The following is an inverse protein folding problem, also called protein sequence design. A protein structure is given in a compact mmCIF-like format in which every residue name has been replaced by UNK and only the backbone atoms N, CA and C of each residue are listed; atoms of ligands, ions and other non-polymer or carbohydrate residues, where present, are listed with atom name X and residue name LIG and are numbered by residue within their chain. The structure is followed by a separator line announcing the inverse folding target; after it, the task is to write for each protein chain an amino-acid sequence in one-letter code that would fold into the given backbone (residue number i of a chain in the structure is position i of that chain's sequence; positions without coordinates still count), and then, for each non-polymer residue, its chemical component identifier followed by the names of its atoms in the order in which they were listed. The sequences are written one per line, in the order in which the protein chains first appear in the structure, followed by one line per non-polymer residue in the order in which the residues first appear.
data_IF_671418124429
#
_entry.id   IF_671418124429
#
_cell.length_a   1.000
_cell.length_b   1.000
_cell.length_c   1.000
_cell.angle_alpha   90.00
_cell.angle_beta   90.00
_cell.angle_gamma   90.00
#
_symmetry.space_group_name_H-M   'P 1'
#
loop_
_entity.id
_entity.type
_entity.pdbx_description
1 polymer ?
#
# COMPACT_ATOMS: atom_id res chain seq x y z
N UNK A 1 17.18 43.28 -0.27
CA UNK A 1 16.68 41.89 -0.48
C UNK A 1 15.50 42.80 -1.17
N UNK A 2 15.53 42.67 -2.84
CA UNK A 2 13.98 43.14 -3.07
C UNK A 2 12.54 42.42 -3.05
N UNK A 3 11.59 42.44 -2.13
CA UNK A 3 10.52 41.31 -2.29
C UNK A 3 9.42 42.03 -3.80
N UNK A 4 9.62 41.40 -4.45
CA UNK A 4 8.69 40.93 -6.03
C UNK A 4 6.88 41.10 -5.40
N UNK A 5 6.46 42.13 -5.01
CA UNK A 5 5.22 41.67 -4.94
C UNK A 5 4.30 41.24 -6.65
N UNK A 6 3.90 40.21 -6.89
CA UNK A 6 2.99 39.87 -8.17
C UNK A 6 1.49 40.50 -7.88
N UNK A 7 1.21 41.69 -8.38
CA UNK A 7 0.04 42.22 -8.74
C UNK A 7 -0.96 41.30 -9.46
N UNK A 8 -2.13 40.70 -8.81
CA UNK A 8 -2.93 39.82 -9.13
C UNK A 8 -3.38 40.97 -10.91
N UNK A 9 -3.19 40.67 -11.56
CA UNK A 9 -3.56 41.43 -12.63
C UNK A 9 -5.43 41.22 -13.59
N UNK A 10 -6.23 42.13 -12.42
CA UNK A 10 -7.42 42.37 -12.45
C UNK A 10 -7.87 42.52 -14.02
N UNK A 11 -8.39 41.92 -14.98
CA UNK A 11 -8.69 42.03 -16.30
C UNK A 11 -10.29 43.55 -16.01
N UNK A 12 -10.21 43.95 -16.62
CA UNK A 12 -11.57 44.79 -16.59
C UNK A 12 -12.42 44.60 -17.58
N UNK A 13 -13.17 43.36 -17.33
CA UNK A 13 -14.10 42.99 -18.42
C UNK A 13 -15.10 44.21 -19.21
N UNK A 14 -14.93 44.35 -20.23
CA UNK A 14 -15.81 45.53 -20.93
C UNK A 14 -17.44 45.51 -20.70
N UNK A 15 -18.01 46.43 -19.57
CA UNK A 15 -19.43 46.29 -19.29
C UNK A 15 -20.09 46.35 -21.00
N UNK A 16 -20.51 45.32 -21.03
CA UNK A 16 -21.68 45.09 -21.96
C UNK A 16 -23.22 45.92 -22.22
N UNK A 17 -22.83 47.10 -22.62
CA UNK A 17 -23.76 48.08 -22.52
C UNK A 17 -25.21 47.80 -23.11
N UNK A 18 -25.81 46.88 -22.52
CA UNK A 18 -26.83 46.32 -22.77
C UNK A 18 -28.53 46.52 -22.23
N UNK A 19 -29.71 47.45 -22.62
CA UNK A 19 -30.17 47.70 -22.01
C UNK A 19 -30.95 46.89 -21.05
N UNK A 20 -31.06 47.43 -19.70
CA UNK A 20 -31.65 45.97 -18.69
C UNK A 20 -33.41 46.67 -18.56
N UNK A 21 -34.04 47.07 -19.67
CA UNK A 21 -35.37 47.11 -19.67
C UNK A 21 -35.95 45.99 -20.52
N UNK A 22 -35.23 45.28 -21.00
CA UNK A 22 -36.04 44.74 -22.29
C UNK A 22 -35.94 42.91 -21.84
N UNK A 23 -36.90 42.36 -22.07
CA UNK A 23 -36.95 40.85 -20.94
C UNK A 23 -35.60 40.02 -22.53
N UNK A 24 -35.08 40.15 -23.39
CA UNK A 24 -34.40 39.96 -24.29
C UNK A 24 -32.76 40.00 -23.48
N UNK A 25 -32.50 41.32 -22.95
CA UNK A 25 -31.52 41.32 -22.41
C UNK A 25 -30.74 40.63 -20.89
N UNK A 26 -31.97 40.22 -20.34
CA UNK A 26 -31.96 39.47 -19.41
C UNK A 26 -31.75 38.02 -19.35
N UNK A 27 -32.11 37.28 -20.42
CA UNK A 27 -31.37 36.09 -20.93
C UNK A 27 -30.14 35.56 -21.18
N UNK A 28 -29.20 37.53 -21.25
CA UNK A 28 -27.78 37.59 -21.71
C UNK A 28 -27.14 38.23 -21.12
N UNK A 29 -27.74 38.53 -19.48
CA UNK A 29 -26.28 38.48 -18.34
C UNK A 29 -26.08 37.11 -18.30
N UNK A 30 -24.60 37.52 -17.79
CA UNK A 30 -23.90 36.36 -17.29
C UNK A 30 -24.45 35.91 -15.78
N UNK A 31 -24.22 34.93 -15.31
CA UNK A 31 -24.77 34.81 -13.81
C UNK A 31 -23.83 33.71 -13.02
N UNK A 32 -22.80 33.67 -14.22
CA UNK A 32 -21.52 32.68 -13.91
C UNK A 32 -20.91 33.58 -12.14
N UNK A 33 -20.29 34.98 -12.63
CA UNK A 33 -19.91 35.60 -11.29
C UNK A 33 -20.57 35.77 -10.06
N UNK A 34 -21.60 35.52 -9.99
CA UNK A 34 -22.86 35.41 -8.92
C UNK A 34 -22.37 34.22 -8.44
N UNK A 35 -22.86 33.16 -9.15
CA UNK A 35 -22.45 31.44 -9.03
C UNK A 35 -21.07 31.35 -8.72
N UNK A 36 -20.07 32.24 -8.55
CA UNK A 36 -18.49 31.60 -8.05
C UNK A 36 -18.36 32.28 -7.25
N UNK A 37 -18.91 33.86 -6.73
CA UNK A 37 -19.07 33.93 -5.43
C UNK A 37 -19.93 33.36 -4.69
N UNK A 38 -20.88 32.83 -4.62
CA UNK A 38 -21.76 32.53 -3.74
C UNK A 38 -21.41 30.86 -3.45
N UNK A 39 -20.30 30.21 -4.68
CA UNK A 39 -19.67 28.64 -4.23
C UNK A 39 -18.47 28.93 -3.00
N UNK A 40 -17.72 30.04 -3.71
CA UNK A 40 -16.40 30.76 -2.82
C UNK A 40 -17.09 30.90 -1.26
N UNK A 41 -18.38 31.65 -1.03
CA UNK A 41 -18.45 31.88 0.35
C UNK A 41 -18.96 30.22 0.81
N UNK A 42 -19.82 29.60 0.13
CA UNK A 42 -19.85 28.69 1.24
C UNK A 42 -19.08 27.54 1.06
N UNK A 43 -17.68 27.56 0.16
CA UNK A 43 -16.71 26.87 0.50
C UNK A 43 -15.55 27.17 1.76
N UNK A 44 -15.61 28.55 1.41
CA UNK A 44 -15.24 29.30 3.09
C UNK A 44 -15.75 29.56 3.94
N UNK A 45 -17.15 29.40 4.34
CA UNK A 45 -18.20 28.50 5.48
C UNK A 45 -17.88 27.02 5.70
N UNK A 46 -17.79 26.34 4.55
CA UNK A 46 -17.20 24.80 5.14
C UNK A 46 -15.41 24.74 5.51
N UNK A 47 -14.86 25.60 4.87
CA UNK A 47 -13.40 25.48 5.71
C UNK A 47 -12.92 26.76 6.88
N UNK A 48 -14.46 27.01 7.23
CA UNK A 48 -14.19 27.77 8.73
C UNK A 48 -14.12 28.62 8.45
N UNK A 49 -14.71 29.59 7.35
CA UNK A 49 -14.74 30.85 7.50
C UNK A 49 -14.04 32.15 6.44
N UNK A 50 -13.53 33.56 6.46
CA UNK A 50 -12.49 34.51 5.97
C UNK A 50 -11.73 34.43 6.83
N UNK A 51 -10.40 34.23 6.86
CA UNK A 51 -9.55 34.19 7.90
C UNK A 51 -8.98 35.58 8.14
N UNK A 52 -9.54 36.77 7.11
CA UNK A 52 -9.14 37.87 7.37
C UNK A 52 -10.48 38.00 8.93
N UNK A 53 -11.70 37.49 9.00
CA UNK A 53 -12.19 37.82 10.24
C UNK A 53 -11.84 37.41 11.58
N UNK A 54 -10.92 36.14 11.52
CA UNK A 54 -10.62 35.87 12.85
C UNK A 54 -9.61 36.04 13.30
N UNK A 55 -9.81 36.74 14.49
CA UNK A 55 -8.66 37.13 15.39
C UNK A 55 -7.08 36.15 14.68
N UNK A 56 -5.82 36.83 15.21
CA UNK A 56 -4.45 36.26 15.14
C UNK A 56 -4.63 35.47 16.38
N UNK A 57 -4.66 35.63 17.32
CA UNK A 57 -4.54 34.60 18.76
C UNK A 57 -5.32 33.34 18.37
N UNK A 58 -6.57 32.95 17.38
CA UNK A 58 -7.23 31.74 17.06
C UNK A 58 -6.42 31.22 16.10
N UNK A 59 -5.57 32.15 14.80
CA UNK A 59 -5.36 31.52 14.07
C UNK A 59 -3.89 30.93 14.48
N UNK A 60 -3.25 32.15 15.53
CA UNK A 60 -1.76 31.01 15.73
C UNK A 60 -1.77 30.93 17.01
N UNK A 61 -1.03 29.61 17.48
CA UNK A 61 -1.09 29.06 18.78
C UNK A 61 0.25 28.70 18.87
N UNK A 62 0.46 29.10 20.15
CA UNK A 62 2.00 28.28 20.35
C UNK A 62 1.94 27.08 20.78
N UNK A 63 1.76 25.95 20.36
CA UNK A 63 2.07 24.89 21.14
C UNK A 63 3.00 24.54 21.89
N UNK A 64 2.76 24.67 23.09
CA UNK A 64 4.13 24.83 24.61
C UNK A 64 4.04 23.32 25.19
N UNK A 65 2.79 22.82 24.69
CA UNK A 65 2.78 21.39 25.44
C UNK A 65 3.07 20.23 24.99
N UNK A 66 5.07 20.13 25.31
CA UNK A 66 5.68 18.76 24.56
C UNK A 66 4.65 18.50 26.05
N UNK A 67 3.66 17.00 25.61
CA UNK A 67 3.90 16.00 27.01
C UNK A 67 2.08 17.08 28.02
N UNK A 68 1.46 17.40 27.61
CA UNK A 68 0.32 16.90 28.46
C UNK A 68 0.25 14.71 28.36
N UNK A 69 1.28 15.12 29.81
CA UNK A 69 0.72 13.60 29.85
C UNK A 69 -0.52 13.54 30.07
N UNK A 70 -1.27 11.68 30.00
CA UNK A 70 -2.70 11.75 29.77
C UNK A 70 -3.01 11.97 31.32
N UNK A 71 -3.71 12.98 31.34
CA UNK A 71 -4.46 13.44 32.55
C UNK A 71 -5.21 12.21 33.25
N UNK A 72 -4.86 11.94 34.56
CA UNK A 72 -5.39 10.43 35.02
C UNK A 72 -6.84 10.79 35.22
N UNK A 73 -7.92 10.50 34.18
CA UNK A 73 -9.09 10.75 34.38
C UNK A 73 -9.55 10.00 35.41
N UNK A 74 -10.44 10.69 36.38
CA UNK A 74 -11.59 10.00 37.18
C UNK A 74 -12.17 8.79 36.85
N UNK A 75 -12.34 8.09 37.75
CA UNK A 75 -13.52 6.93 37.77
C UNK A 75 -14.80 6.76 37.09
N UNK A 76 -15.17 8.35 37.63
CA UNK A 76 -16.27 8.60 37.37
C UNK A 76 -16.24 9.33 36.07
N UNK A 77 -15.55 10.26 35.32
CA UNK A 77 -15.39 10.74 34.22
C UNK A 77 -14.70 9.71 32.93
N UNK A 78 -14.37 9.10 33.33
CA UNK A 78 -14.05 7.35 32.77
C UNK A 78 -15.53 6.80 31.93
N UNK A 79 -16.04 6.50 33.08
CA UNK A 79 -17.89 5.77 33.07
C UNK A 79 -19.19 7.25 32.28
N UNK A 80 -18.03 8.75 32.60
CA UNK A 80 -19.05 9.37 31.41
C UNK A 80 -18.88 9.44 30.32
N UNK A 81 -17.67 9.20 29.72
CA UNK A 81 -17.14 9.19 28.44
C UNK A 81 -17.55 7.64 27.46
N UNK A 82 -17.65 6.81 28.61
CA UNK A 82 -18.12 5.37 27.99
C UNK A 82 -19.19 5.39 27.48
N UNK A 83 -20.58 6.32 28.43
CA UNK A 83 -21.60 6.90 28.09
C UNK A 83 -22.16 7.38 26.85
N UNK A 84 -21.62 8.43 27.27
CA UNK A 84 -21.86 9.35 25.66
C UNK A 84 -21.49 8.09 24.37
N UNK A 85 -20.73 7.26 24.06
CA UNK A 85 -20.17 6.40 22.78
C UNK A 85 -21.19 5.41 23.18
N UNK A 86 -22.23 5.03 23.86
CA UNK A 86 -23.23 4.14 24.16
C UNK A 86 -24.74 4.97 22.86
N UNK A 87 -24.98 3.91 22.22
CA UNK A 87 -26.49 4.41 21.74
C UNK A 87 -27.36 4.58 22.90
N UNK A 88 -28.38 5.19 22.80
CA UNK A 88 -29.23 5.61 23.61
C UNK A 88 -30.28 4.66 24.02
N UNK A 89 -31.19 4.44 24.92
CA UNK A 89 -31.96 3.24 25.18
C UNK A 89 -32.64 3.10 24.12
N UNK A 90 -33.49 4.14 24.09
CA UNK A 90 -34.29 3.65 22.80
C UNK A 90 -34.05 3.38 21.26
N UNK A 91 -32.57 3.60 21.01
CA UNK A 91 -31.49 3.09 19.51
C UNK A 91 -31.58 1.45 19.87
N UNK A 92 -31.62 0.99 20.99
CA UNK A 92 -30.79 -0.41 21.46
C UNK A 92 -31.82 -1.65 20.50
N UNK A 93 -32.86 -1.19 20.26
CA UNK A 93 -33.39 -2.06 19.63
C UNK A 93 -32.97 -2.45 18.37
N UNK A 94 -32.46 -1.11 17.26
CA UNK A 94 -31.81 -0.92 16.30
C UNK A 94 -30.24 -1.25 16.16
N UNK A 95 -29.52 -1.55 17.16
CA UNK A 95 -28.29 -2.48 17.61
C UNK A 95 -28.33 -3.69 18.11
N UNK A 96 -29.67 -4.40 18.21
CA UNK A 96 -29.87 -5.54 18.93
C UNK A 96 -29.81 -6.48 17.82
N UNK A 97 -28.74 -7.10 17.66
CA UNK A 97 -27.97 -8.56 17.11
C UNK A 97 -29.01 -9.48 17.40
N UNK A 98 -30.29 -9.86 16.68
CA UNK A 98 -30.98 -11.04 16.86
C UNK A 98 -30.32 -12.52 17.27
N UNK A 99 -30.68 -13.29 18.33
CA UNK A 99 -30.13 -14.69 18.81
C UNK A 99 -29.37 -15.22 17.14
N UNK A 100 -30.14 -14.74 16.35
CA UNK A 100 -29.48 -15.47 14.71
C UNK A 100 -28.42 -14.91 14.32
N UNK A 101 -27.21 -15.57 14.13
CA UNK A 101 -26.17 -15.26 13.46
C UNK A 101 -26.59 -14.60 11.62
N UNK A 102 -25.96 -13.75 11.65
CA UNK A 102 -25.98 -12.78 10.22
C UNK A 102 -25.67 -14.27 9.07
N UNK A 103 -26.57 -14.54 8.22
CA UNK A 103 -26.01 -15.50 7.47
C UNK A 103 -24.70 -15.20 6.31
N UNK A 104 -24.63 -13.82 6.47
CA UNK A 104 -23.49 -13.02 5.63
C UNK A 104 -22.18 -12.64 6.51
N UNK A 105 -21.12 -13.65 6.82
CA UNK A 105 -20.13 -13.20 7.38
C UNK A 105 -19.68 -12.08 6.71
N UNK A 106 -19.49 -10.77 7.43
CA UNK A 106 -18.34 -9.82 6.23
C UNK A 106 -17.34 -10.02 5.79
N UNK A 107 -16.52 -10.26 4.83
CA UNK A 107 -15.78 -10.48 4.21
C UNK A 107 -14.70 -10.11 5.19
N UNK A 108 -13.35 -10.86 6.03
CA UNK A 108 -12.57 -9.92 6.71
C UNK A 108 -11.89 -9.31 6.04
N UNK A 109 -11.99 -7.86 6.25
CA UNK A 109 -11.44 -7.05 5.83
C UNK A 109 -9.91 -7.37 6.84
N UNK A 110 -9.03 -7.62 5.89
CA UNK A 110 -7.26 -7.76 6.31
C UNK A 110 -7.11 -6.30 7.15
N UNK A 111 -6.89 -6.42 8.27
CA UNK A 111 -6.47 -5.39 9.25
C UNK A 111 -5.23 -4.49 8.60
N UNK A 112 -5.40 -3.20 8.32
CA UNK A 112 -3.64 -2.81 7.60
C UNK A 112 -3.14 -2.73 8.49
N UNK A 113 -1.87 -3.99 8.51
CA UNK A 113 -0.50 -4.37 9.11
C UNK A 113 -0.25 -2.50 9.46
N UNK A 114 0.42 -2.40 10.66
CA UNK A 114 0.92 -1.12 10.54
C UNK A 114 2.37 -1.10 9.71
N UNK A 115 2.69 0.07 9.64
CA UNK A 115 3.70 0.37 8.68
C UNK A 115 4.84 -0.35 9.07
N UNK A 116 5.19 -0.23 10.20
CA UNK A 116 6.30 -0.88 11.08
C UNK A 116 6.42 -3.12 10.78
N UNK A 117 4.91 -3.60 10.97
CA UNK A 117 5.53 -4.98 10.96
C UNK A 117 5.51 -4.99 8.73
N UNK A 118 4.99 -4.48 8.43
CA UNK A 118 4.75 -4.66 6.72
C UNK A 118 6.21 -4.11 6.26
N UNK A 119 6.87 -3.55 7.03
CA UNK A 119 8.34 -3.27 6.53
C UNK A 119 9.55 -4.25 7.33
N UNK A 120 8.97 -4.76 8.48
CA UNK A 120 9.72 -5.93 8.67
C UNK A 120 9.54 -7.09 7.90
N UNK A 121 8.03 -7.61 7.50
CA UNK A 121 7.76 -8.66 6.96
C UNK A 121 8.22 -8.46 5.24
N UNK A 122 8.66 -7.36 4.51
CA UNK A 122 9.47 -6.84 3.49
C UNK A 122 10.61 -7.32 3.54
N UNK A 123 11.47 -6.88 4.67
CA UNK A 123 13.12 -7.13 4.58
C UNK A 123 13.48 -9.09 4.93
N UNK A 124 12.32 -9.33 5.70
CA UNK A 124 12.27 -10.45 6.19
C UNK A 124 11.97 -11.18 4.25
N UNK A 125 11.00 -10.62 3.85
CA UNK A 125 11.28 -12.08 2.36
C UNK A 125 12.16 -11.40 1.69
N UNK A 126 12.75 -10.59 1.65
CA UNK A 126 13.79 -9.77 0.73
C UNK A 126 15.30 -10.83 0.84
N UNK A 127 15.93 -10.89 2.54
CA UNK A 127 16.37 -11.47 3.05
C UNK A 127 16.74 -13.20 2.93
N UNK A 128 15.15 -13.54 2.83
CA UNK A 128 15.36 -15.22 2.15
C UNK A 128 15.19 -15.11 0.76
N UNK A 129 14.69 -14.18 0.25
CA UNK A 129 15.36 -14.09 -1.77
C UNK A 129 16.62 -14.18 -1.66
N UNK A 130 17.36 -13.24 -1.39
CA UNK A 130 18.66 -12.67 -1.12
C UNK A 130 19.85 -14.45 -0.78
N UNK A 131 19.28 -15.33 0.19
CA UNK A 131 19.53 -16.69 0.47
C UNK A 131 19.54 -17.62 -0.38
N UNK A 132 18.39 -17.59 -1.27
CA UNK A 132 17.76 -18.69 -2.17
C UNK A 132 18.66 -18.60 -3.20
N UNK A 133 19.05 -16.99 -3.87
CA UNK A 133 20.06 -16.89 -4.59
C UNK A 133 21.20 -16.92 -4.77
N UNK A 134 21.83 -17.11 -3.39
CA UNK A 134 23.46 -17.55 -2.98
C UNK A 134 23.34 -18.93 -3.31
N UNK A 135 22.19 -19.81 -2.30
CA UNK A 135 22.45 -20.95 -2.45
C UNK A 135 22.89 -21.70 -4.08
N UNK A 136 21.12 -21.11 -4.69
CA UNK A 136 21.32 -21.44 -6.37
C UNK A 136 22.32 -21.30 -7.21
N UNK A 137 23.14 -20.23 -6.56
CA UNK A 137 24.24 -19.58 -7.22
C UNK A 137 25.37 -20.87 -6.83
N UNK A 138 25.27 -20.93 -6.02
CA UNK A 138 26.46 -21.95 -5.40
C UNK A 138 26.31 -23.40 -5.90
N UNK A 139 24.95 -23.58 -5.72
CA UNK A 139 24.81 -25.28 -6.68
C UNK A 139 25.06 -25.17 -8.29
N UNK A 140 24.97 -24.30 -8.66
CA UNK A 140 24.67 -24.16 -10.48
C UNK A 140 26.46 -24.16 -10.37
N UNK A 141 27.48 -23.33 -9.74
CA UNK A 141 28.88 -23.77 -9.56
C UNK A 141 29.57 -25.19 -9.30
N UNK A 142 29.02 -25.43 -8.43
CA UNK A 142 28.84 -27.10 -8.07
C UNK A 142 28.73 -27.96 -9.07
N UNK A 143 27.39 -27.94 -10.03
CA UNK A 143 27.28 -28.70 -11.10
C UNK A 143 27.78 -28.40 -12.34
N UNK A 144 28.59 -26.91 -12.36
CA UNK A 144 29.25 -26.57 -13.38
C UNK A 144 30.59 -27.12 -13.53
N UNK A 145 31.17 -27.47 -12.16
CA UNK A 145 32.48 -28.43 -11.60
C UNK A 145 32.56 -29.66 -12.00
N UNK A 146 31.31 -30.01 -11.57
CA UNK A 146 31.09 -31.72 -12.21
C UNK A 146 31.44 -31.74 -13.16
N UNK A 147 30.14 -31.20 -14.44
CA UNK A 147 30.21 -31.57 -15.43
C UNK A 147 31.52 -31.23 -16.29
N UNK A 148 32.39 -30.38 -15.48
CA UNK A 148 33.21 -30.12 -16.14
C UNK A 148 34.24 -31.16 -15.76
N UNK A 149 34.15 -31.67 -14.56
CA UNK A 149 35.26 -33.00 -14.17
C UNK A 149 34.90 -34.37 -14.86
N UNK A 150 33.10 -34.11 -14.95
CA UNK A 150 33.24 -35.39 -15.84
C UNK A 150 33.48 -34.97 -17.53
N UNK A 151 33.07 -34.36 -18.02
CA UNK A 151 33.97 -33.83 -19.38
C UNK A 151 35.48 -33.97 -19.51
N UNK A 152 36.22 -33.84 -18.24
CA UNK A 152 37.73 -34.02 -18.70
C UNK A 152 37.52 -35.54 -18.26
N UNK A 153 37.29 -36.60 -17.56
CA UNK A 153 37.22 -37.65 -16.57
C UNK A 153 36.65 -38.60 -18.50
N UNK A 154 36.13 -38.27 -19.36
CA UNK A 154 35.87 -39.15 -20.18
C UNK A 154 36.26 -38.96 -20.93
N UNK A 155 37.28 -37.71 -21.30
CA UNK A 155 38.63 -37.65 -22.75
C UNK A 155 39.71 -38.13 -22.02
N UNK A 156 39.95 -38.32 -20.84
CA UNK A 156 40.77 -39.53 -20.67
C UNK A 156 40.54 -40.76 -20.94
N UNK A 157 40.73 -41.11 -21.85
CA UNK A 157 40.46 -42.35 -22.72
C UNK A 157 41.42 -43.39 -21.93
N UNK A 158 41.71 -43.50 -20.88
CA UNK A 158 42.53 -44.46 -20.11
C UNK A 158 42.74 -45.81 -21.25
N UNK A 159 43.18 -45.67 -22.42
CA UNK A 159 43.19 -46.86 -22.91
C UNK A 159 44.54 -47.30 -22.53
N UNK A 160 44.93 -48.39 -21.89
CA UNK A 160 46.00 -48.97 -21.63
C UNK A 160 45.76 -49.94 -22.87
N UNK A 161 46.47 -49.42 -23.90
CA UNK A 161 46.88 -50.08 -25.27
C UNK A 161 48.05 -51.59 -24.83
N UNK A 162 47.85 -52.27 -23.79
CA UNK A 162 49.03 -53.20 -23.47
C UNK A 162 47.79 -54.08 -22.58
N UNK A 163 46.36 -53.68 -22.59
CA UNK A 163 45.81 -54.34 -21.62
C UNK A 163 44.60 -55.06 -22.81
N UNK A 164 44.75 -56.63 -22.99
CA UNK A 164 43.82 -57.09 -24.06
C UNK A 164 42.29 -57.81 -23.28
N UNK A 165 41.88 -57.02 -22.34
CA UNK A 165 41.07 -57.08 -21.65
C UNK A 165 39.65 -56.26 -21.97
N UNK A 166 38.72 -56.49 -22.99
CA UNK A 166 37.28 -55.81 -23.19
C UNK A 166 36.94 -56.25 -21.92
N UNK A 167 36.88 -54.69 -21.21
CA UNK A 167 35.51 -54.59 -20.07
C UNK A 167 33.84 -54.43 -20.97
N UNK A 168 33.65 -55.33 -21.05
CA UNK A 168 32.01 -55.53 -21.10
C UNK A 168 31.41 -54.69 -19.90
N UNK A 169 31.45 -53.71 -19.91
CA UNK A 169 30.63 -52.53 -18.57
C UNK A 169 29.20 -52.53 -19.63
N UNK A 170 28.28 -53.36 -19.65
CA UNK A 170 27.07 -53.19 -19.81
C UNK A 170 26.82 -52.21 -18.49
N UNK A 171 26.77 -50.91 -19.25
CA UNK A 171 25.92 -49.95 -18.19
C UNK A 171 24.39 -49.24 -19.31
N UNK A 172 23.22 -50.20 -17.47
CA UNK A 172 22.48 -50.43 -17.76
C UNK A 172 22.00 -48.96 -17.32
N UNK A 173 21.63 -47.85 -18.10
CA UNK A 173 21.18 -46.39 -18.04
C UNK A 173 20.05 -46.79 -17.63
N UNK A 174 19.64 -46.54 -16.74
CA UNK A 174 18.67 -46.19 -15.52
C UNK A 174 17.83 -44.97 -15.86
N UNK A 175 16.61 -45.16 -16.49
CA UNK A 175 15.77 -43.96 -16.03
C UNK A 175 15.14 -43.02 -14.81
N UNK A 176 16.13 -41.98 -14.81
CA UNK A 176 16.01 -40.91 -14.44
C UNK A 176 14.87 -40.54 -13.74
N UNK A 177 13.09 -40.35 -14.14
CA UNK A 177 12.22 -40.36 -13.82
C UNK A 177 11.77 -41.75 -13.05
N UNK A 178 12.22 -42.82 -13.47
CA UNK A 178 11.53 -43.94 -12.76
C UNK A 178 12.35 -43.97 -11.22
N UNK A 179 13.63 -43.49 -10.84
CA UNK A 179 14.48 -43.88 -9.86
C UNK A 179 14.17 -42.79 -9.16
N UNK A 180 13.13 -41.58 -9.38
CA UNK A 180 13.29 -40.31 -8.73
C UNK A 180 11.54 -40.48 -8.04
N UNK A 181 10.51 -41.95 -7.96
CA UNK A 181 9.56 -41.96 -7.44
C UNK A 181 9.69 -43.26 -7.28
N UNK A 182 10.41 -44.46 -7.59
CA UNK A 182 10.47 -45.58 -6.94
C UNK A 182 11.27 -45.76 -6.33
N UNK A 183 12.64 -45.18 -5.70
CA UNK A 183 13.71 -45.15 -5.21
C UNK A 183 14.11 -46.78 -5.57
N UNK A 184 14.05 -46.95 -6.68
CA UNK A 184 14.56 -48.62 -7.43
C UNK A 184 14.88 -48.52 -8.83
N UNK A 185 16.14 -48.98 -9.17
CA UNK A 185 16.67 -49.36 -10.34
C UNK A 185 16.08 -50.31 -11.20
N UNK A 186 15.32 -49.81 -12.40
CA UNK A 186 14.46 -50.55 -13.27
C UNK A 186 15.78 -51.74 -14.08
N UNK A 187 15.93 -52.74 -13.15
CA UNK A 187 16.26 -54.14 -14.30
C UNK A 187 15.34 -54.13 -15.23
N UNK A 188 16.05 -54.60 -16.38
CA UNK A 188 15.57 -54.87 -18.07
C UNK A 188 15.70 -56.28 -17.87
#
# INVERSE_FOLDING_TARGET
MATIIMDAASEKKARLHQGKNKKKSWRKTDIKDVEEYLEDVRHQERTGGIISQKADESLFFVDKDVSKSKKRITAAERRRLRQKDQPLKCHSQLYRKGKIECPIKPNRVVKKVSDFQLERLLKRKLKKKEERTINDRIQANKDYKEKKAKYFSDRIIDYDLWNDCKKEDEEVEADPYYLKYTNKTRVK
#
